data_IF_893075067729
#
_entry.id   IF_893075067729
#
_cell.length_a   1.000
_cell.length_b   1.000
_cell.length_c   1.000
_cell.angle_alpha   90.00
_cell.angle_beta   90.00
_cell.angle_gamma   90.00
#
_symmetry.space_group_name_H-M   'P 1'
#
loop_
_entity.id
_entity.type
_entity.pdbx_description
1 polymer ?
#
# COMPACT_ATOMS: atom_id res chain seq x y z
N UNK A 1 -18.64 24.84 -8.57
CA UNK A 1 -17.00 24.26 -7.47
C UNK A 1 -16.99 25.47 -6.35
N UNK A 2 -16.82 24.75 -4.79
CA UNK A 2 -16.76 26.31 -4.35
C UNK A 2 -15.04 26.55 -4.00
N UNK A 3 -15.08 27.60 -3.69
CA UNK A 3 -13.62 27.87 -3.44
C UNK A 3 -12.82 26.89 -2.62
N UNK A 4 -11.61 26.78 -2.64
CA UNK A 4 -10.94 26.03 -1.46
C UNK A 4 -11.42 26.62 -0.13
N UNK A 5 -11.39 25.66 1.15
CA UNK A 5 -11.98 26.59 2.23
C UNK A 5 -10.77 25.14 3.11
N UNK A 6 -10.18 26.37 4.46
CA UNK A 6 -10.64 27.26 5.35
C UNK A 6 -9.30 27.98 4.37
N UNK A 7 -10.06 29.55 4.49
CA UNK A 7 -8.76 30.66 3.97
C UNK A 7 -8.54 31.20 4.95
N UNK A 8 -9.17 31.68 6.16
CA UNK A 8 -8.52 32.36 7.06
C UNK A 8 -7.92 32.59 7.21
N UNK A 9 -6.90 33.50 8.52
CA UNK A 9 -5.56 33.77 8.86
C UNK A 9 -5.26 32.93 9.87
N UNK A 10 -6.09 32.60 10.92
CA UNK A 10 -5.56 31.85 12.06
C UNK A 10 -6.51 30.33 11.66
N UNK A 11 -6.66 30.07 10.38
CA UNK A 11 -6.82 28.60 10.07
C UNK A 11 -6.17 27.03 9.91
N UNK A 12 -4.63 27.36 10.27
CA UNK A 12 -3.69 26.87 10.05
C UNK A 12 -4.17 25.15 11.01
N UNK A 13 -5.06 25.14 11.53
CA UNK A 13 -4.85 24.36 12.42
C UNK A 13 -5.75 22.95 11.45
N UNK A 14 -7.01 23.48 11.62
CA UNK A 14 -7.85 22.91 10.45
C UNK A 14 -7.09 22.70 9.02
N UNK A 15 -6.44 23.09 7.90
CA UNK A 15 -5.55 23.24 7.02
C UNK A 15 -4.77 21.93 7.21
N UNK A 16 -3.86 21.43 8.57
CA UNK A 16 -3.16 20.59 8.51
C UNK A 16 -4.36 19.44 8.87
N UNK A 17 -5.43 19.31 9.78
CA UNK A 17 -6.46 18.71 10.07
C UNK A 17 -6.83 18.05 8.90
N UNK A 18 -7.53 18.70 7.70
CA UNK A 18 -7.82 18.58 6.73
C UNK A 18 -6.97 17.66 5.87
N UNK A 19 -5.65 18.04 5.56
CA UNK A 19 -4.61 17.53 4.59
C UNK A 19 -4.13 16.04 5.20
N UNK A 20 -4.19 16.11 6.71
CA UNK A 20 -4.17 14.30 7.16
C UNK A 20 -4.80 13.46 6.82
N UNK A 21 -5.98 13.97 7.21
CA UNK A 21 -7.24 13.19 6.55
C UNK A 21 -6.97 12.05 4.84
N UNK A 22 -6.77 13.97 4.21
CA UNK A 22 -6.75 13.92 2.63
C UNK A 22 -5.65 12.70 2.50
N UNK A 23 -4.66 12.73 3.59
CA UNK A 23 -3.30 11.74 3.21
C UNK A 23 -3.46 10.70 3.40
N UNK A 24 -4.71 10.04 4.42
CA UNK A 24 -4.76 8.96 4.80
C UNK A 24 -5.26 7.90 3.19
N UNK A 25 -5.90 8.76 2.41
CA UNK A 25 -6.98 8.18 0.90
C UNK A 25 -5.91 7.80 -0.02
N UNK A 26 -4.54 7.90 0.54
CA UNK A 26 -3.66 7.66 -0.47
C UNK A 26 -3.28 6.17 -0.30
N UNK A 27 -3.72 5.23 -0.97
CA UNK A 27 -3.30 3.86 -0.64
C UNK A 27 -1.69 3.45 -0.57
N UNK A 28 -0.39 4.30 -1.39
CA UNK A 28 1.06 3.80 -0.72
C UNK A 28 0.98 4.51 0.88
N UNK A 29 0.43 5.59 1.15
CA UNK A 29 0.21 6.31 2.43
C UNK A 29 -0.05 4.99 3.03
N UNK A 30 -1.56 4.87 2.97
CA UNK A 30 -2.11 3.46 3.75
C UNK A 30 -0.83 2.10 4.24
N UNK A 31 -0.40 1.73 3.03
CA UNK A 31 0.44 0.90 2.95
C UNK A 31 1.37 0.69 3.70
N UNK A 32 2.19 1.49 3.74
CA UNK A 32 3.50 1.69 4.27
C UNK A 32 3.36 2.01 5.79
N UNK A 33 2.38 3.22 6.01
CA UNK A 33 2.30 3.49 7.51
C UNK A 33 1.87 2.19 8.10
N UNK A 34 1.17 0.99 7.59
CA UNK A 34 0.43 0.38 8.49
C UNK A 34 1.40 -0.97 8.32
N UNK A 35 1.93 -0.91 7.44
CA UNK A 35 3.25 -1.94 7.01
C UNK A 35 2.84 -3.02 6.96
N UNK A 36 1.84 -3.11 5.86
CA UNK A 36 0.55 -3.86 5.26
C UNK A 36 1.33 -5.32 4.83
N UNK A 37 2.72 -4.56 3.80
CA UNK A 37 3.39 -5.33 2.73
C UNK A 37 4.10 -6.57 3.74
N UNK A 38 4.94 -6.25 4.75
CA UNK A 38 5.68 -6.77 5.49
C UNK A 38 4.73 -8.09 6.36
N UNK A 39 3.43 -7.28 6.87
CA UNK A 39 2.81 -8.71 7.53
C UNK A 39 1.91 -9.66 6.73
N UNK A 40 2.00 -9.05 5.44
CA UNK A 40 1.36 -10.18 4.63
C UNK A 40 2.53 -11.17 3.70
N UNK A 41 3.60 -10.57 4.04
CA UNK A 41 4.60 -11.16 2.85
C UNK A 41 5.64 -12.40 3.55
N UNK A 42 5.29 -13.25 3.05
CA UNK A 42 6.00 -15.06 3.28
C UNK A 42 7.44 -14.64 3.91
N UNK A 43 7.95 -13.50 3.27
CA UNK A 43 9.20 -13.77 3.01
C UNK A 43 9.36 -12.16 4.00
N UNK A 44 8.68 -11.87 5.42
CA UNK A 44 8.57 -10.45 6.24
C UNK A 44 9.66 -9.39 5.56
N UNK A 45 10.05 -9.72 4.74
CA UNK A 45 10.22 -8.09 3.69
C UNK A 45 11.53 -8.44 3.85
N UNK A 46 12.38 -10.05 3.39
CA UNK A 46 13.61 -9.95 3.94
C UNK A 46 14.05 -10.20 2.26
N UNK A 47 15.43 -9.93 1.44
CA UNK A 47 15.68 -9.85 0.36
C UNK A 47 15.56 -11.48 -0.44
N UNK A 48 15.93 -12.27 0.36
CA UNK A 48 16.13 -14.02 0.54
C UNK A 48 15.60 -15.43 1.07
N UNK A 49 15.33 -15.84 1.30
CA UNK A 49 15.20 -17.07 2.34
C UNK A 49 15.63 -18.44 2.02
N UNK A 50 15.18 -19.70 3.21
CA UNK A 50 15.78 -20.80 2.64
C UNK A 50 14.85 -21.46 2.61
N UNK A 51 14.54 -22.76 2.35
CA UNK A 51 13.38 -23.56 2.33
C UNK A 51 13.64 -24.59 2.22
N UNK A 52 12.94 -26.29 2.57
CA UNK A 52 12.86 -27.15 2.25
C UNK A 52 11.57 -27.86 0.80
N UNK A 53 12.35 -28.70 0.33
CA UNK A 53 10.87 -29.45 -0.92
C UNK A 53 10.19 -30.06 -0.05
N UNK A 54 8.60 -30.15 -0.81
CA UNK A 54 7.94 -31.19 -0.54
C UNK A 54 7.43 -31.27 -1.90
N UNK A 55 6.79 -31.02 -2.58
CA UNK A 55 6.62 -31.65 -3.69
C UNK A 55 7.19 -31.32 -5.07
N UNK A 56 6.75 -31.98 -6.32
CA UNK A 56 7.08 -31.34 -7.64
C UNK A 56 5.33 -31.18 -8.62
N UNK A 57 5.41 -29.77 -9.04
CA UNK A 57 4.12 -29.84 -9.31
C UNK A 57 4.20 -29.00 -10.44
N UNK A 58 3.67 -29.38 -11.95
CA UNK A 58 3.22 -28.98 -13.07
C UNK A 58 2.13 -27.64 -12.97
N UNK A 59 2.50 -26.19 -13.69
CA UNK A 59 1.40 -25.42 -13.68
C UNK A 59 1.43 -24.74 -15.22
N UNK A 60 0.38 -24.64 -15.21
CA UNK A 60 0.06 -24.28 -16.70
C UNK A 60 0.15 -22.29 -17.06
N UNK A 61 0.69 -22.42 -18.39
CA UNK A 61 0.57 -20.90 -18.15
C UNK A 61 -0.78 -19.84 -18.65
N UNK A 62 -0.45 -18.79 -18.31
CA UNK A 62 -1.56 -17.94 -18.66
C UNK A 62 -1.72 -17.90 -20.28
N UNK A 63 -3.03 -17.61 -20.64
CA UNK A 63 -3.40 -17.54 -22.13
C UNK A 63 -3.12 -16.21 -22.39
N UNK A 64 -2.30 -16.39 -23.64
CA UNK A 64 -2.92 -16.72 -24.67
C UNK A 64 -1.99 -17.93 -24.85
N UNK A 65 -0.99 -18.12 -24.02
CA UNK A 65 0.31 -19.22 -24.19
C UNK A 65 0.06 -20.67 -23.97
N UNK A 66 0.20 -21.43 -24.72
CA UNK A 66 0.35 -22.88 -24.66
C UNK A 66 1.47 -23.67 -23.89
N UNK A 67 1.81 -24.08 -23.19
CA UNK A 67 2.98 -24.63 -21.97
C UNK A 67 2.64 -25.52 -21.03
#
# INVERSE_FOLDING_TARGET
MGSKAPKGELAARKLLAKRKNFRWKDVYYKRRTLRLDVKSDPLKGAPMARGIVLEKVGVESKQPNSA
#
